data_IF_814797790685
#
_entry.id   IF_814797790685
#
_cell.length_a   1.000
_cell.length_b   1.000
_cell.length_c   1.000
_cell.angle_alpha   90.00
_cell.angle_beta   90.00
_cell.angle_gamma   90.00
#
_symmetry.space_group_name_H-M   'P 1'
#
loop_
_entity.id
_entity.type
_entity.pdbx_description
1 polymer ?
#
# COMPACT_ATOMS: atom_id res chain seq x y z
N UNK A 1 35.12 8.70 4.37
CA UNK A 1 34.23 7.66 4.09
C UNK A 1 32.95 8.06 3.78
N UNK A 2 31.50 7.94 3.59
CA UNK A 2 30.44 8.07 3.28
C UNK A 2 29.77 6.55 3.66
N UNK A 3 28.47 6.49 4.72
CA UNK A 3 28.17 5.24 5.13
C UNK A 3 26.82 5.93 5.07
N UNK A 4 25.66 5.77 4.33
CA UNK A 4 24.66 5.43 4.56
C UNK A 4 23.57 4.53 5.66
N UNK A 5 23.26 4.89 6.83
CA UNK A 5 22.44 3.97 7.53
C UNK A 5 21.03 4.81 7.43
N UNK A 6 20.34 3.47 7.99
CA UNK A 6 18.70 3.58 7.89
C UNK A 6 18.49 3.96 9.61
N UNK A 7 17.39 5.13 9.94
CA UNK A 7 17.45 5.77 11.34
C UNK A 7 15.92 5.96 11.65
N UNK A 8 15.24 5.14 12.53
CA UNK A 8 14.16 5.34 12.84
C UNK A 8 14.37 7.16 13.80
N UNK A 9 13.33 7.79 13.90
CA UNK A 9 13.24 9.26 14.44
C UNK A 9 12.00 8.60 15.41
N UNK A 10 12.05 9.05 16.57
CA UNK A 10 11.33 8.80 17.75
C UNK A 10 10.73 9.97 18.04
N UNK A 11 10.84 11.01 17.29
CA UNK A 11 10.47 12.60 17.76
C UNK A 11 11.36 13.47 18.15
N UNK A 12 12.15 12.63 19.28
CA UNK A 12 13.41 13.63 19.60
C UNK A 12 15.14 12.93 19.45
N UNK A 13 15.11 12.04 19.17
CA UNK A 13 16.33 11.46 18.87
C UNK A 13 16.01 10.11 17.53
N UNK A 14 17.40 10.44 16.74
CA UNK A 14 17.58 9.57 15.56
C UNK A 14 18.28 8.22 16.00
N UNK A 15 17.61 6.96 15.70
CA UNK A 15 18.04 5.59 16.35
C UNK A 15 18.42 4.50 15.13
N UNK A 16 20.01 4.91 14.72
CA UNK A 16 20.34 3.74 13.90
C UNK A 16 19.94 2.56 13.95
N UNK A 17 19.36 1.62 12.67
CA UNK A 17 18.75 0.67 12.28
C UNK A 17 20.40 -0.53 13.13
N UNK A 18 21.23 0.35 12.76
CA UNK A 18 22.44 -0.58 12.34
C UNK A 18 23.53 -0.05 13.36
N UNK A 19 24.50 -1.15 13.82
CA UNK A 19 25.42 0.14 14.73
C UNK A 19 26.35 1.05 13.96
N UNK A 20 26.62 1.71 14.52
CA UNK A 20 27.47 2.77 13.19
C UNK A 20 29.20 2.04 13.76
N UNK A 21 29.61 1.98 12.71
CA UNK A 21 31.36 1.46 13.05
C UNK A 21 31.92 2.35 13.10
N UNK A 22 32.05 3.72 14.06
CA UNK A 22 32.71 4.74 14.46
C UNK A 22 33.72 4.48 15.25
N UNK A 23 34.66 5.03 15.69
CA UNK A 23 35.44 5.54 17.31
C UNK A 23 35.05 6.08 17.63
N UNK A 24 35.09 6.47 19.20
CA UNK A 24 34.82 7.53 20.30
C UNK A 24 35.66 9.01 19.84
N UNK A 25 34.87 9.76 19.54
CA UNK A 25 35.95 11.11 19.46
C UNK A 25 35.71 10.97 18.10
N UNK A 26 35.15 10.40 17.35
CA UNK A 26 34.85 10.79 15.56
C UNK A 26 34.25 12.29 15.52
N UNK A 27 34.43 13.07 15.06
CA UNK A 27 33.23 14.31 14.57
C UNK A 27 32.81 13.74 12.94
N UNK A 28 31.55 13.82 12.92
CA UNK A 28 30.82 13.57 11.61
C UNK A 28 29.94 14.50 11.44
N UNK A 29 29.29 14.49 9.98
CA UNK A 29 28.30 14.95 9.30
C UNK A 29 27.21 14.29 8.91
N UNK A 30 26.06 14.96 9.45
CA UNK A 30 25.12 14.40 9.33
C UNK A 30 23.73 14.76 8.14
N UNK A 31 23.87 14.16 6.87
CA UNK A 31 22.65 14.44 6.14
C UNK A 31 21.54 13.45 6.69
N UNK A 32 20.38 14.35 6.57
CA UNK A 32 18.85 13.74 6.81
C UNK A 32 18.10 13.67 5.57
N UNK A 33 17.62 12.72 5.54
CA UNK A 33 16.95 12.53 3.89
C UNK A 33 15.73 11.35 4.39
N UNK A 34 14.97 12.08 4.48
CA UNK A 34 13.19 11.28 4.88
C UNK A 34 12.79 10.19 3.95
N UNK A 35 13.17 9.23 4.24
CA UNK A 35 12.97 7.58 3.26
C UNK A 35 10.97 7.87 3.59
N UNK A 36 10.68 7.43 2.34
CA UNK A 36 8.98 7.33 2.47
C UNK A 36 9.24 5.95 2.90
N UNK A 37 7.99 5.56 3.76
CA UNK A 37 7.23 4.09 3.92
C UNK A 37 7.30 3.07 3.09
N UNK A 38 7.91 2.20 2.38
CA UNK A 38 7.80 1.21 1.31
C UNK A 38 6.30 1.38 0.97
N UNK A 39 5.65 1.62 1.94
CA UNK A 39 3.85 1.79 1.62
C UNK A 39 3.61 2.78 0.26
N UNK A 40 4.16 2.60 -0.17
CA UNK A 40 3.36 1.97 -1.68
C UNK A 40 2.98 0.72 -2.33
N UNK A 41 2.52 -0.01 -1.37
CA UNK A 41 2.37 -1.63 -2.06
C UNK A 41 2.33 -1.31 -3.18
N UNK A 42 2.98 -2.18 -3.78
CA UNK A 42 2.63 -2.23 -5.74
C UNK A 42 1.40 -1.80 -5.98
N UNK A 43 1.26 -0.70 -6.75
CA UNK A 43 -0.08 -0.48 -7.26
C UNK A 43 -1.06 -1.67 -8.15
N UNK A 44 -2.23 -1.53 -7.04
CA UNK A 44 -3.05 -2.93 -7.19
C UNK A 44 -3.70 -2.90 -8.46
N UNK A 45 -3.52 -3.85 -9.46
CA UNK A 45 -4.64 -3.61 -10.70
C UNK A 45 -5.84 -3.96 -10.27
N UNK A 46 -6.63 -3.13 -10.97
CA UNK A 46 -8.28 -3.51 -11.13
C UNK A 46 -8.44 -4.89 -10.24
N UNK A 47 -8.21 -5.95 -11.14
CA UNK A 47 -8.28 -7.17 -10.85
C UNK A 47 -7.74 -7.77 -9.27
N UNK A 48 -6.45 -7.67 -9.08
CA UNK A 48 -5.91 -7.77 -7.57
C UNK A 48 -7.19 -7.04 -6.75
N UNK A 49 -7.33 -5.52 -6.67
CA UNK A 49 -8.35 -4.94 -6.07
C UNK A 49 -10.00 -5.85 -5.81
N UNK A 50 -10.30 -6.12 -7.71
CA UNK A 50 -11.78 -6.88 -7.51
C UNK A 50 -11.49 -8.27 -6.48
N UNK A 51 -10.59 -9.20 -6.37
CA UNK A 51 -10.30 -10.54 -5.70
C UNK A 51 -10.36 -9.99 -4.36
N UNK A 52 -9.27 -8.67 -3.69
CA UNK A 52 -9.38 -8.58 -2.82
C UNK A 52 -10.70 -8.23 -2.02
N UNK A 53 -11.48 -7.62 -2.25
CA UNK A 53 -12.98 -7.35 -2.33
C UNK A 53 -13.94 -8.53 -1.50
N UNK A 54 -13.28 -9.97 -1.91
CA UNK A 54 -13.63 -11.15 -1.83
C UNK A 54 -15.67 -11.07 -1.85
N UNK A 55 -15.86 -10.36 -2.35
CA UNK A 55 -17.53 -10.43 -2.95
C UNK A 55 -18.38 -11.76 -3.21
N UNK A 56 -19.00 -12.29 -1.96
CA UNK A 56 -20.00 -12.88 -2.37
C UNK A 56 -21.24 -12.49 -3.32
N UNK A 57 -21.67 -13.80 -4.45
CA UNK A 57 -22.30 -13.16 -5.35
C UNK A 57 -22.66 -14.52 -5.90
N UNK A 58 -24.31 -14.56 -6.53
CA UNK A 58 -24.88 -15.35 -7.28
C UNK A 58 -24.26 -16.19 -8.37
N UNK A 59 -24.42 -17.20 -8.44
CA UNK A 59 -23.01 -17.73 -9.85
C UNK A 59 -23.65 -17.48 -11.23
N UNK A 60 -24.69 -17.11 -11.14
CA UNK A 60 -25.62 -16.53 -12.37
C UNK A 60 -25.06 -15.22 -12.73
N UNK A 61 -24.57 -14.40 -12.04
CA UNK A 61 -24.42 -13.18 -12.16
C UNK A 61 -24.19 -12.77 -13.69
N UNK A 62 -23.18 -13.54 -14.03
CA UNK A 62 -22.88 -13.01 -15.63
C UNK A 62 -23.79 -13.45 -16.85
N UNK A 63 -24.36 -14.45 -16.59
CA UNK A 63 -25.67 -14.77 -17.18
C UNK A 63 -27.13 -13.38 -17.04
N UNK A 64 -27.21 -13.40 -15.72
CA UNK A 64 -28.45 -12.36 -15.71
C UNK A 64 -27.99 -10.54 -15.70
N UNK A 65 -26.94 -10.80 -15.99
CA UNK A 65 -26.73 -8.96 -15.68
C UNK A 65 -27.38 -8.47 -15.39
N UNK A 66 -28.27 -7.99 -16.84
CA UNK A 66 -28.97 -7.09 -16.78
C UNK A 66 -30.34 -7.16 -16.17
N UNK A 67 -30.82 -8.31 -15.22
CA UNK A 67 -31.89 -8.40 -14.52
C UNK A 67 -31.36 -8.22 -13.57
N UNK A 68 -29.97 -8.11 -12.54
CA UNK A 68 -29.41 -7.60 -11.74
C UNK A 68 -28.90 -6.15 -11.82
N UNK A 69 -28.54 -5.74 -12.96
CA UNK A 69 -28.05 -4.01 -12.85
C UNK A 69 -29.24 -2.98 -13.17
N UNK A 70 -30.38 -3.83 -14.21
CA UNK A 70 -31.18 -3.13 -14.45
C UNK A 70 -32.78 -3.47 -13.31
N UNK A 71 -33.01 -4.73 -12.95
CA UNK A 71 -34.42 -5.06 -12.11
C UNK A 71 -35.60 -5.21 -13.18
N UNK A 72 -35.41 -6.16 -13.96
CA UNK A 72 -36.65 -6.89 -14.54
C UNK A 72 -37.84 -6.74 -13.80
N UNK A 73 -38.39 -5.21 -14.19
CA UNK A 73 -40.01 -5.34 -13.90
C UNK A 73 -40.97 -4.72 -14.78
N UNK A 74 -41.13 -5.03 -16.00
CA UNK A 74 -42.53 -5.54 -16.58
C UNK A 74 -42.63 -4.16 -17.01
N UNK A 75 -43.21 -3.81 -18.19
CA UNK A 75 -44.15 -4.65 -18.93
C UNK A 75 -44.41 -4.19 -20.82
N UNK A 76 -44.25 -5.31 -21.34
CA UNK A 76 -44.59 -5.00 -22.64
C UNK A 76 -46.33 -4.78 -22.54
N UNK A 77 -46.62 -3.57 -23.33
CA UNK A 77 -48.32 -3.40 -22.86
C UNK A 77 -48.07 -3.17 -24.65
N UNK A 78 -49.11 -4.39 -24.79
CA UNK A 78 -49.43 -4.49 -26.63
C UNK A 78 -48.96 -4.25 -27.45
#
# INVERSE_FOLDING_TARGET
>A
MIQTVDALFDGNILHPEVPLNLKAGTRVRIIVETVLPETSGKPKSFLQTAKSLALEGSPDWSVNLDQYLYGESISSND
#
